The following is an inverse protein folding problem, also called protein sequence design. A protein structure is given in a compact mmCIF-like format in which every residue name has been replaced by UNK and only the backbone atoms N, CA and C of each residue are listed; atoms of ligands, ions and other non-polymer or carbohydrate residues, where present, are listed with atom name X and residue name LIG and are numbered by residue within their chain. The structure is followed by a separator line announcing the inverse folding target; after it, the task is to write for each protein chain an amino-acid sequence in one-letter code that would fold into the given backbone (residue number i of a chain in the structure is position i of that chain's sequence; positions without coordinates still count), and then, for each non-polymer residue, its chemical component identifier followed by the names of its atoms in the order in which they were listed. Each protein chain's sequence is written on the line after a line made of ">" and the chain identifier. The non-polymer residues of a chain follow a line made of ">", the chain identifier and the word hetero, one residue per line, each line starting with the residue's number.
data_IF_991012671200
#
_entry.id   IF_991012671200
#
_cell.length_a   1.000
_cell.length_b   1.000
_cell.length_c   1.000
_cell.angle_alpha   90.00
_cell.angle_beta   90.00
_cell.angle_gamma   90.00
#
_symmetry.space_group_name_H-M   'P 1'
#
loop_
_entity.id
_entity.type
_entity.pdbx_description
1 polymer ?
#
# COMPACT_ATOMS: atom_id res chain seq x y z
N UNK A 1 29.66 -4.42 70.13
CA UNK A 1 30.03 -5.51 68.90
C UNK A 1 28.70 -6.40 68.77
N UNK A 2 27.80 -5.89 67.91
CA UNK A 2 26.16 -6.33 67.78
C UNK A 2 26.85 -7.70 67.05
N UNK A 3 26.74 -8.79 66.84
CA UNK A 3 26.70 -10.04 66.32
C UNK A 3 25.11 -10.59 65.67
N UNK A 4 25.28 -9.47 64.83
CA UNK A 4 23.70 -10.02 63.38
C UNK A 4 23.88 -11.49 63.21
N UNK A 5 23.30 -12.56 64.03
CA UNK A 5 22.84 -14.06 64.02
C UNK A 5 22.19 -13.85 62.29
N UNK A 6 23.31 -14.93 62.04
CA UNK A 6 22.86 -15.51 60.42
C UNK A 6 21.08 -16.19 60.54
N UNK A 7 20.34 -15.82 61.14
CA UNK A 7 18.71 -15.84 61.33
C UNK A 7 18.13 -14.99 60.14
N UNK A 8 18.65 -13.54 60.76
CA UNK A 8 18.28 -12.42 60.27
C UNK A 8 18.57 -11.92 58.72
N UNK A 9 19.36 -12.25 58.55
CA UNK A 9 20.12 -12.40 56.75
C UNK A 9 18.88 -13.46 55.94
N UNK A 10 18.84 -14.23 56.83
CA UNK A 10 17.34 -15.29 55.71
C UNK A 10 16.47 -15.13 55.83
N UNK A 11 16.27 -14.13 56.90
CA UNK A 11 14.97 -13.78 56.76
C UNK A 11 14.70 -12.56 55.69
N UNK A 12 15.24 -11.16 56.05
CA UNK A 12 15.80 -10.44 54.84
C UNK A 12 15.67 -10.99 53.32
N UNK A 13 16.47 -11.76 53.22
CA UNK A 13 16.62 -12.27 51.89
C UNK A 13 15.04 -13.16 51.42
N UNK A 14 14.79 -13.54 52.33
CA UNK A 14 13.27 -14.03 51.86
C UNK A 14 11.94 -12.72 51.52
N UNK A 15 12.18 -11.80 52.31
CA UNK A 15 11.42 -10.94 52.42
C UNK A 15 11.42 -9.83 51.17
N UNK A 16 12.96 -10.05 50.92
CA UNK A 16 13.30 -8.95 49.51
C UNK A 16 12.79 -9.87 48.15
N UNK A 17 12.95 -11.03 48.21
CA UNK A 17 12.34 -12.77 47.12
C UNK A 17 10.46 -12.54 47.17
N UNK A 18 10.14 -11.85 48.03
CA UNK A 18 8.46 -12.03 48.26
C UNK A 18 8.44 -11.00 47.56
N UNK A 19 9.10 -9.74 47.71
CA UNK A 19 8.34 -8.67 46.97
C UNK A 19 9.21 -8.14 45.29
N UNK A 20 10.23 -9.34 45.37
CA UNK A 20 10.60 -9.50 43.07
C UNK A 20 9.28 -10.39 42.53
N UNK A 21 8.52 -11.14 43.25
CA UNK A 21 7.27 -11.97 43.06
C UNK A 21 6.02 -11.12 42.82
N UNK A 22 5.48 -10.35 43.55
CA UNK A 22 4.48 -9.36 43.40
C UNK A 22 4.62 -8.18 42.88
N UNK A 23 5.65 -8.35 41.73
CA UNK A 23 6.11 -7.04 41.46
C UNK A 23 5.92 -6.75 39.81
N UNK A 24 5.17 -7.61 39.54
CA UNK A 24 4.47 -7.43 37.78
C UNK A 24 3.25 -7.54 37.37
N UNK A 25 2.65 -8.09 38.17
CA UNK A 25 1.10 -8.49 37.83
C UNK A 25 -0.27 -6.78 38.45
N UNK A 26 -0.18 -6.58 37.48
CA UNK A 26 -1.16 -5.49 37.14
C UNK A 26 -0.63 -4.10 37.12
N UNK A 27 0.35 -3.67 36.99
CA UNK A 27 1.23 -2.30 36.70
C UNK A 27 0.93 -2.33 35.12
N UNK A 28 0.89 -2.87 34.41
CA UNK A 28 0.43 -2.95 32.80
C UNK A 28 -1.09 -3.51 32.27
N UNK A 29 -1.99 -3.89 33.02
CA UNK A 29 -3.43 -3.80 32.87
C UNK A 29 -3.96 -2.93 32.94
N UNK A 30 -4.37 -2.84 31.48
CA UNK A 30 -5.04 -1.55 30.30
C UNK A 30 -3.99 -0.53 29.97
N UNK A 31 -2.61 -0.77 29.75
CA UNK A 31 -1.75 -0.30 29.06
C UNK A 31 -2.25 -0.88 27.64
N UNK A 32 -2.29 -2.14 27.53
CA UNK A 32 -2.38 -2.55 26.26
C UNK A 32 -3.85 -2.47 25.63
N UNK A 33 -4.02 -1.42 24.75
CA UNK A 33 -5.28 -1.49 24.19
C UNK A 33 -5.28 -2.69 23.39
N UNK A 34 -6.45 -3.39 23.44
CA UNK A 34 -6.53 -4.55 22.29
C UNK A 34 -6.22 -3.95 21.08
N UNK A 35 -5.41 -4.55 20.24
CA UNK A 35 -4.99 -4.02 18.91
C UNK A 35 -6.10 -3.66 18.20
N UNK A 36 -6.65 -3.52 17.15
CA UNK A 36 -8.09 -3.31 16.34
C UNK A 36 -7.61 -4.28 15.25
N UNK A 37 -8.14 -5.10 15.23
CA UNK A 37 -7.84 -6.36 14.18
C UNK A 37 -8.40 -6.18 13.14
N UNK A 38 -7.73 -6.32 11.57
CA UNK A 38 -8.08 -6.16 10.85
C UNK A 38 -9.17 -7.04 10.34
N UNK A 39 -9.66 -8.29 11.18
CA UNK A 39 -10.65 -9.25 11.31
C UNK A 39 -11.71 -9.15 10.60
N UNK A 40 -12.61 -7.49 10.87
CA UNK A 40 -13.73 -6.54 10.75
C UNK A 40 -13.92 -6.10 9.50
N UNK A 41 -12.41 -6.00 8.68
CA UNK A 41 -12.46 -5.03 7.09
C UNK A 41 -13.47 -6.05 6.30
N UNK A 42 -14.36 -5.33 5.65
CA UNK A 42 -14.95 -5.58 4.51
C UNK A 42 -14.49 -5.46 3.49
N UNK A 43 -13.37 -6.42 3.07
CA UNK A 43 -12.11 -5.96 1.53
C UNK A 43 -13.58 -6.04 0.42
N UNK A 44 -12.93 -5.36 -0.50
CA UNK A 44 -13.99 -4.89 -1.49
C UNK A 44 -14.31 -3.55 -1.85
N UNK A 45 -15.59 -3.11 -2.88
CA UNK A 45 -16.32 -1.99 -3.14
C UNK A 45 -17.94 -2.94 -1.97
N UNK A 46 -17.11 -1.73 -1.06
CA UNK A 46 -18.48 -0.92 -0.03
C UNK A 46 -19.59 -0.15 -0.57
N UNK A 47 -20.79 -0.32 -1.00
CA UNK A 47 -21.66 0.62 -1.31
C UNK A 47 -21.96 1.82 0.46
N UNK A 48 -21.72 2.92 -0.33
CA UNK A 48 -22.43 4.18 0.50
C UNK A 48 -23.71 4.34 0.64
N UNK A 49 -24.38 5.19 1.54
CA UNK A 49 -25.33 5.75 1.37
C UNK A 49 -25.84 6.52 -0.09
N UNK A 50 -25.05 6.93 -1.20
CA UNK A 50 -25.05 7.68 -1.91
C UNK A 50 -24.78 6.95 -3.24
N UNK A 51 -25.69 6.84 -4.11
CA UNK A 51 -25.71 5.83 -5.39
C UNK A 51 -23.95 6.56 -6.04
N UNK A 52 -23.63 5.24 -6.69
CA UNK A 52 -22.55 5.18 -7.35
C UNK A 52 -21.25 5.70 -6.49
N UNK A 53 -21.11 5.83 -5.03
CA UNK A 53 -20.28 6.09 -4.11
C UNK A 53 -19.96 4.23 -3.44
N UNK A 54 -19.10 4.10 -3.41
CA UNK A 54 -18.09 2.77 -2.61
C UNK A 54 -16.93 3.68 -1.76
N UNK A 55 -16.32 2.90 -0.57
CA UNK A 55 -15.51 2.76 0.24
C UNK A 55 -15.12 1.46 -0.38
N UNK A 56 -13.61 1.20 -1.13
CA UNK A 56 -12.99 0.44 -1.53
C UNK A 56 -12.09 0.30 -0.70
N UNK A 57 -11.72 -1.15 -0.09
CA UNK A 57 -10.91 -1.69 0.99
C UNK A 57 -10.04 -2.80 0.50
N UNK A 58 -8.59 -2.99 0.44
CA UNK A 58 -7.98 -3.52 -0.28
C UNK A 58 -6.65 -4.20 0.49
N UNK A 59 -6.45 -5.11 0.53
CA UNK A 59 -5.19 -5.97 1.00
C UNK A 59 -4.13 -5.92 -0.34
N UNK A 60 -3.14 -4.76 -0.22
CA UNK A 60 -2.03 -4.61 -1.25
C UNK A 60 -0.78 -4.95 -0.52
N UNK A 61 -0.85 -6.22 0.43
CA UNK A 61 0.67 -6.39 1.28
C UNK A 61 1.50 -7.11 0.55
N UNK A 62 1.01 -7.49 -0.78
CA UNK A 62 1.71 -8.50 -1.33
C UNK A 62 2.52 -7.96 -2.82
N UNK A 63 3.84 -8.28 -2.54
CA UNK A 63 4.61 -7.96 -3.55
C UNK A 63 4.84 -8.67 -4.72
N UNK A 64 3.66 -9.51 -5.06
CA UNK A 64 4.14 -10.59 -5.91
C UNK A 64 2.63 -10.53 -6.48
N UNK A 65 1.85 -9.57 -6.82
CA UNK A 65 0.47 -9.95 -7.40
C UNK A 65 0.11 -8.47 -7.74
N UNK A 66 -0.05 -8.52 -8.84
CA UNK A 66 -1.32 -7.07 -9.26
C UNK A 66 -2.86 -7.43 -8.60
N UNK A 67 -3.58 -6.57 -8.13
CA UNK A 67 -5.03 -6.30 -7.97
C UNK A 67 -5.69 -5.29 -8.97
N UNK A 68 -6.28 -5.87 -9.54
CA UNK A 68 -7.34 -5.64 -10.91
C UNK A 68 -8.61 -5.81 -10.43
N UNK A 69 -8.86 -4.00 -10.80
CA UNK A 69 -10.20 -3.12 -10.29
C UNK A 69 -11.14 -3.29 -11.68
N UNK A 70 -12.37 -3.57 -11.73
CA UNK A 70 -13.36 -3.59 -13.07
C UNK A 70 -14.20 -2.58 -12.26
N UNK A 71 -14.16 -1.03 -12.61
CA UNK A 71 -15.76 -0.38 -11.12
C UNK A 71 -16.44 -0.17 -12.69
N UNK A 72 -16.70 -0.76 -14.12
CA UNK A 72 -17.95 -0.84 -14.57
C UNK A 72 -18.76 -1.98 -13.64
N UNK A 73 -18.03 -3.08 -13.28
CA UNK A 73 -18.59 -4.14 -12.88
C UNK A 73 -18.29 -4.31 -11.47
N UNK A 74 -17.88 -3.35 -10.61
CA UNK A 74 -17.23 -3.56 -9.25
C UNK A 74 -16.72 -4.86 -8.71
N UNK A 75 -15.49 -4.98 -9.89
CA UNK A 75 -15.08 -6.87 -9.30
C UNK A 75 -14.13 -6.61 -8.98
N UNK A 76 -13.38 -7.25 -8.57
CA UNK A 76 -11.45 -7.54 -8.13
C UNK A 76 -11.13 -8.83 -8.68
N UNK A 77 -9.77 -8.50 -8.66
CA UNK A 77 -8.94 -9.90 -9.85
C UNK A 77 -8.01 -9.87 -9.36
N UNK A 78 -7.14 -10.90 -8.64
CA UNK A 78 -5.42 -10.73 -8.54
C UNK A 78 -4.90 -11.51 -9.27
N UNK A 79 -3.86 -11.23 -9.65
CA UNK A 79 -2.33 -12.19 -10.81
C UNK A 79 -1.38 -11.72 -10.08
N UNK A 80 -0.64 -13.02 -10.27
CA UNK A 80 0.82 -13.66 -9.64
C UNK A 80 1.52 -12.65 -10.53
N UNK A 81 2.60 -12.05 -10.26
CA UNK A 81 3.40 -11.51 -10.92
C UNK A 81 4.57 -12.49 -11.57
N UNK A 82 4.69 -12.60 -12.89
CA UNK A 82 5.82 -13.37 -13.63
C UNK A 82 6.79 -13.33 -12.80
N UNK A 83 7.67 -14.80 -12.46
CA UNK A 83 8.99 -14.29 -11.80
C UNK A 83 9.99 -14.76 -13.27
N UNK A 84 9.50 -15.97 -13.58
CA UNK A 84 10.43 -16.81 -14.83
C UNK A 84 9.90 -16.49 -16.28
N UNK A 85 10.78 -16.87 -17.78
CA UNK A 85 10.38 -17.04 -18.66
C UNK A 85 10.14 -18.18 -18.97
N UNK A 86 9.01 -18.65 -19.28
CA UNK A 86 8.69 -20.54 -19.57
C UNK A 86 8.27 -20.34 -21.23
N UNK A 87 8.09 -19.00 -21.81
CA UNK A 87 7.41 -19.02 -23.55
C UNK A 87 8.67 -18.04 -24.06
N UNK A 88 7.86 -17.60 -25.26
CA UNK A 88 8.57 -16.47 -26.05
C UNK A 88 8.44 -14.89 -24.86
N UNK A 89 9.48 -14.42 -25.22
CA UNK A 89 9.65 -13.13 -24.33
C UNK A 89 9.41 -12.16 -25.30
N UNK A 90 8.48 -11.28 -24.70
CA UNK A 90 7.37 -10.32 -25.22
C UNK A 90 8.77 -8.97 -25.64
N UNK A 91 10.13 -9.21 -25.36
CA UNK A 91 10.82 -8.12 -25.96
C UNK A 91 11.03 -6.86 -24.90
N UNK A 92 10.21 -6.89 -23.66
CA UNK A 92 10.53 -5.81 -22.52
C UNK A 92 9.69 -6.36 -20.97
N UNK A 93 9.17 -7.20 -21.14
CA UNK A 93 9.14 -7.86 -19.73
C UNK A 93 10.13 -8.44 -18.99
N UNK A 94 10.46 -7.74 -17.60
CA UNK A 94 11.85 -7.94 -16.94
C UNK A 94 11.77 -7.39 -15.83
N UNK A 95 12.50 -8.32 -14.95
CA UNK A 95 12.86 -7.85 -13.51
C UNK A 95 14.28 -7.78 -13.47
N UNK A 96 14.16 -6.20 -12.89
CA UNK A 96 15.64 -5.49 -12.98
C UNK A 96 15.96 -5.31 -11.45
N UNK A 97 17.12 -5.47 -11.39
CA UNK A 97 17.74 -5.85 -9.89
C UNK A 97 18.92 -4.52 -9.85
N UNK A 98 18.41 -3.59 -9.22
CA UNK A 98 19.12 -2.69 -9.07
C UNK A 98 19.95 -2.12 -7.28
N UNK A 99 20.60 -2.00 -6.90
CA UNK A 99 21.25 -1.10 -6.24
C UNK A 99 21.06 0.14 -6.28
N UNK A 100 20.36 0.51 -5.38
CA UNK A 100 19.24 2.08 -4.71
C UNK A 100 19.71 2.76 -3.55
N UNK A 101 20.56 4.01 -3.76
CA UNK A 101 21.29 4.66 -3.05
C UNK A 101 20.57 6.04 -2.90
N UNK A 102 19.71 6.53 -2.29
CA UNK A 102 18.80 7.76 -2.42
C UNK A 102 18.05 7.86 -3.99
N UNK A 103 18.02 9.07 -4.29
CA UNK A 103 17.54 8.67 -5.81
C UNK A 103 18.57 8.03 -6.90
N UNK A 104 19.45 7.55 -6.51
CA UNK A 104 20.58 6.62 -7.30
C UNK A 104 20.13 5.19 -7.67
N UNK A 105 19.82 4.83 -9.01
CA UNK A 105 19.57 3.86 -9.06
C UNK A 105 20.66 3.09 -10.03
N UNK A 106 21.39 2.08 -9.76
CA UNK A 106 22.73 1.42 -10.05
C UNK A 106 22.18 0.06 -10.71
N UNK A 107 21.83 -0.18 -11.71
CA UNK A 107 21.65 -1.58 -12.31
C UNK A 107 22.51 -2.84 -12.25
N UNK A 108 22.26 -3.59 -11.33
CA UNK A 108 23.49 -4.83 -11.28
C UNK A 108 22.96 -6.15 -12.34
N UNK A 109 21.50 -6.40 -12.44
CA UNK A 109 21.32 -7.51 -12.94
C UNK A 109 20.00 -7.66 -13.19
N UNK A 110 19.62 -8.24 -14.96
CA UNK A 110 18.12 -8.22 -15.75
C UNK A 110 17.82 -9.27 -16.20
N UNK A 111 16.74 -9.65 -15.25
CA UNK A 111 16.23 -11.59 -16.18
C UNK A 111 14.85 -11.04 -16.87
N UNK A 112 14.78 -11.77 -18.17
CA UNK A 112 13.48 -11.81 -18.51
C UNK A 112 12.85 -12.81 -17.73
N UNK A 113 11.40 -12.36 -18.03
CA UNK A 113 9.73 -12.80 -17.54
C UNK A 113 8.93 -13.24 -18.46
N UNK A 114 7.93 -13.74 -18.03
CA UNK A 114 6.97 -13.94 -18.84
C UNK A 114 5.86 -12.46 -18.33
N UNK A 115 5.34 -12.67 -19.92
CA UNK A 115 4.45 -11.53 -19.66
C UNK A 115 3.52 -11.18 -18.77
N UNK A 116 2.98 -9.97 -18.15
CA UNK A 116 2.18 -10.11 -16.49
C UNK A 116 0.39 -10.52 -17.44
N UNK A 117 -0.10 -11.14 -17.21
CA UNK A 117 -1.30 -11.92 -17.47
C UNK A 117 -2.02 -10.99 -16.47
N UNK A 118 -3.16 -10.38 -17.50
CA UNK A 118 -4.35 -9.28 -16.99
C UNK A 118 -5.82 -9.95 -17.24
N UNK A 119 -6.76 -9.59 -16.68
CA UNK A 119 -8.33 -9.65 -17.01
C UNK A 119 -8.24 -9.53 -18.35
N UNK A 120 -9.47 -10.23 -18.63
CA UNK A 120 -10.10 -9.40 -20.07
C UNK A 120 -11.02 -7.69 -19.87
N UNK A 121 -11.11 -7.97 -19.01
CA UNK A 121 -12.04 -6.52 -18.57
C UNK A 121 -10.70 -5.88 -17.05
N UNK A 122 -10.37 -4.85 -16.65
CA UNK A 122 -10.06 -4.05 -16.12
C UNK A 122 -10.18 -2.55 -16.32
N UNK A 123 -10.03 -1.69 -15.25
CA UNK A 123 -9.77 0.14 -15.47
C UNK A 123 -8.81 0.28 -14.87
N UNK A 124 -7.98 -0.47 -13.88
CA UNK A 124 -7.32 0.19 -12.55
C UNK A 124 -6.87 -1.02 -12.11
N UNK A 125 -5.22 -1.12 -11.47
CA UNK A 125 -4.83 -2.37 -11.29
C UNK A 125 -3.46 -1.20 -9.87
N UNK A 126 -3.35 -2.64 -8.93
CA UNK A 126 -2.91 -1.74 -7.88
C UNK A 126 -1.64 -2.62 -7.45
N UNK A 127 -0.52 -2.76 -7.30
CA UNK A 127 0.53 -3.42 -6.56
C UNK A 127 1.26 -2.36 -5.55
N UNK A 128 0.68 -2.87 -4.18
CA UNK A 128 1.38 -2.65 -3.13
C UNK A 128 0.65 -0.65 -2.88
N UNK A 129 1.45 0.54 -3.13
CA UNK A 129 1.17 1.24 -3.81
C UNK A 129 1.25 1.59 -5.26
N UNK A 130 1.76 1.20 -5.65
CA UNK A 130 1.81 1.52 -7.10
C UNK A 130 0.30 1.35 -8.19
N UNK A 131 0.38 1.84 -9.35
CA UNK A 131 -0.61 2.27 -9.75
C UNK A 131 -0.46 2.17 -11.14
N UNK A 132 -1.50 1.31 -11.86
CA UNK A 132 -1.57 1.07 -13.14
C UNK A 132 -3.32 1.69 -14.11
N UNK A 133 -3.59 1.92 -15.13
CA UNK A 133 -4.81 2.35 -15.88
C UNK A 133 -4.26 1.06 -17.27
N UNK A 134 -5.90 0.60 -17.08
CA UNK A 134 -5.83 -0.30 -18.77
C UNK A 134 -6.24 0.87 -20.08
N UNK A 135 -4.75 1.63 -20.58
CA UNK A 135 -4.63 2.65 -21.09
C UNK A 135 -5.53 4.18 -21.03
N UNK A 136 -5.95 4.23 -19.57
CA UNK A 136 -6.19 5.37 -19.10
C UNK A 136 -5.66 6.48 -18.95
N UNK A 137 -6.14 7.70 -18.22
CA UNK A 137 -5.19 8.52 -17.64
C UNK A 137 -5.50 9.25 -16.80
N UNK A 138 -5.15 9.96 -15.95
CA UNK A 138 -5.18 10.04 -14.44
C UNK A 138 -5.19 12.15 -14.49
N UNK A 139 -5.63 12.39 -13.50
CA UNK A 139 -5.41 14.09 -13.22
C UNK A 139 -5.60 13.88 -11.54
N UNK A 140 -4.50 14.34 -10.96
CA UNK A 140 -4.56 14.99 -9.42
C UNK A 140 -5.48 16.22 -9.45
N UNK A 141 -6.21 15.89 -8.59
CA UNK A 141 -7.36 17.54 -8.36
C UNK A 141 -6.62 17.78 -7.36
N UNK A 142 -7.06 19.44 -6.72
CA UNK A 142 -6.48 20.00 -5.93
C UNK A 142 -7.43 19.54 -4.57
N UNK A 143 -8.33 18.98 -4.53
CA UNK A 143 -9.89 18.53 -3.58
C UNK A 143 -9.11 17.23 -2.87
N UNK A 144 -9.72 17.70 -1.50
CA UNK A 144 -9.34 16.47 -0.14
C UNK A 144 -10.24 15.60 -0.47
N UNK A 145 -11.79 16.13 -1.30
CA UNK A 145 -13.27 15.43 -0.78
C UNK A 145 -13.80 15.32 -2.32
N UNK A 146 -14.34 13.68 -2.33
CA UNK A 146 -14.48 14.17 -3.28
C UNK A 146 -16.41 14.73 -3.74
N UNK A 147 -16.29 15.18 -2.33
CA UNK A 147 -18.24 16.01 -1.89
C UNK A 147 -17.78 17.51 -2.30
N UNK A 148 -16.27 18.12 -2.71
CA UNK A 148 -15.98 19.28 -3.01
C UNK A 148 -15.51 19.42 -4.20
N UNK A 149 -15.40 18.22 -5.05
CA UNK A 149 -15.63 18.36 -6.66
C UNK A 149 -16.59 19.06 -7.16
N UNK A 150 -16.52 19.44 -8.09
CA UNK A 150 -17.43 20.18 -8.96
C UNK A 150 -18.42 19.07 -9.55
N UNK A 151 -19.51 19.61 -10.07
CA UNK A 151 -20.75 18.34 -10.49
C UNK A 151 -20.56 17.27 -11.68
N UNK A 152 -19.62 18.00 -12.49
CA UNK A 152 -18.94 16.53 -13.57
C UNK A 152 -17.60 17.52 -14.07
N UNK A 153 -17.22 16.34 -14.35
CA UNK A 153 -15.88 15.61 -15.13
C UNK A 153 -15.49 16.82 -15.94
N UNK A 154 -16.66 17.45 -16.83
CA UNK A 154 -16.21 18.48 -17.94
C UNK A 154 -15.96 19.15 -17.37
N UNK A 155 -16.29 20.27 -16.06
CA UNK A 155 -14.99 21.30 -15.30
C UNK A 155 -13.98 21.12 -15.67
N UNK A 156 -13.23 19.72 -15.68
CA UNK A 156 -11.80 19.39 -16.00
C UNK A 156 -11.20 19.31 -17.45
N UNK A 157 -12.05 19.32 -18.31
CA UNK A 157 -11.80 19.23 -19.65
C UNK A 157 -10.56 20.39 -20.11
N UNK A 158 -10.13 20.95 -19.54
CA UNK A 158 -8.47 21.78 -20.03
C UNK A 158 -8.14 21.42 -19.35
N UNK A 159 -7.87 20.68 -18.27
CA UNK A 159 -6.90 19.79 -17.32
C UNK A 159 -6.25 18.78 -18.57
N UNK A 160 -4.62 19.07 -17.66
CA UNK A 160 -4.22 17.70 -18.17
C UNK A 160 -4.01 16.27 -17.70
N UNK A 161 -4.68 15.22 -18.47
CA UNK A 161 -4.49 14.07 -17.82
C UNK A 161 -2.95 13.34 -17.90
N UNK A 162 -2.53 12.38 -17.08
CA UNK A 162 -1.30 12.01 -17.61
C UNK A 162 -1.76 10.55 -17.66
N UNK A 163 -1.22 9.68 -19.19
CA UNK A 163 -1.38 8.50 -19.03
C UNK A 163 -0.45 7.74 -18.39
N UNK A 164 -0.15 6.61 -18.64
CA UNK A 164 0.58 5.49 -17.94
C UNK A 164 2.02 5.80 -18.63
N UNK A 165 3.32 5.44 -17.86
CA UNK A 165 4.78 5.50 -17.80
C UNK A 165 5.14 4.29 -18.01
N UNK A 166 5.84 3.59 -19.27
CA UNK A 166 6.35 2.46 -18.59
C UNK A 166 8.10 2.92 -18.07
N UNK A 167 8.19 2.15 -16.48
CA UNK A 167 9.06 2.14 -15.73
C UNK A 167 9.95 0.82 -15.40
N UNK A 168 11.25 1.11 -14.81
CA UNK A 168 11.81 -0.34 -14.21
C UNK A 168 12.57 0.14 -13.73
N UNK A 169 11.81 0.60 -12.31
CA UNK A 169 12.12 0.75 -10.91
C UNK A 169 11.43 1.24 -10.32
N UNK A 170 9.88 1.11 -10.38
CA UNK A 170 8.63 1.44 -9.61
C UNK A 170 8.65 0.36 -9.07
N UNK A 171 7.64 -0.46 -9.63
CA UNK A 171 6.97 -1.65 -8.97
C UNK A 171 8.31 -2.60 -8.24
N UNK A 172 8.13 -3.01 -6.95
CA UNK A 172 9.36 -3.59 -6.25
C UNK A 172 8.13 -4.99 -6.46
N UNK A 173 9.50 -6.00 -6.85
CA UNK A 173 9.05 -7.58 -6.42
C UNK A 173 9.21 -8.22 -5.39
N UNK A 174 10.85 -7.44 -5.06
CA UNK A 174 11.79 -8.56 -3.96
C UNK A 174 12.57 -7.35 -3.25
N UNK A 175 12.05 -7.60 -2.08
CA UNK A 175 12.61 -6.11 -0.98
C UNK A 175 14.14 -7.45 -0.36
N UNK A 176 14.43 -8.91 -0.38
CA UNK A 176 14.92 -9.59 0.52
C UNK A 176 16.43 -8.89 0.43
N UNK A 177 16.87 -8.45 -0.59
CA UNK A 177 18.04 -7.52 -0.36
C UNK A 177 18.14 -5.73 0.39
N UNK A 178 17.05 -5.66 0.33
CA UNK A 178 17.25 -4.24 0.59
C UNK A 178 18.35 -4.19 2.15
N UNK A 179 18.54 -5.00 2.89
CA UNK A 179 20.24 -4.30 3.69
C UNK A 179 21.26 -4.03 3.12
N UNK A 180 21.18 -4.21 2.16
CA UNK A 180 22.50 -4.34 1.11
C UNK A 180 22.10 -3.02 0.34
N UNK A 181 20.92 -2.81 0.09
CA UNK A 181 20.54 -1.50 -0.75
C UNK A 181 19.74 -2.17 -2.33
N UNK A 182 19.77 -3.60 -2.50
CA UNK A 182 19.78 -4.25 -3.80
C UNK A 182 18.52 -5.05 -3.95
N UNK A 183 17.23 -4.18 -4.67
CA UNK A 183 15.55 -4.37 -4.63
C UNK A 183 15.58 -5.00 -6.15
N UNK A 184 14.65 -5.68 -6.13
CA UNK A 184 14.46 -6.36 -7.82
C UNK A 184 12.76 -5.14 -8.20
N UNK A 185 12.73 -4.98 -9.19
CA UNK A 185 11.80 -4.52 -9.47
C UNK A 185 10.85 -5.25 -11.12
N UNK A 186 9.58 -4.99 -10.99
CA UNK A 186 8.78 -5.66 -12.12
C UNK A 186 9.04 -4.46 -13.44
N UNK A 187 9.60 -4.26 -14.30
CA UNK A 187 8.90 -3.49 -15.56
C UNK A 187 7.98 -3.73 -15.73
N UNK A 188 7.07 -2.07 -15.79
CA UNK A 188 5.55 -2.05 -16.09
C UNK A 188 5.21 -0.89 -16.76
N UNK A 189 4.20 -0.82 -17.29
CA UNK A 189 3.47 0.66 -17.30
C UNK A 189 2.93 1.10 -16.09
N UNK A 190 3.14 2.65 -15.39
CA UNK A 190 2.49 2.93 -13.94
C UNK A 190 2.19 3.86 -14.38
N UNK A 191 1.30 4.37 -13.38
CA UNK A 191 0.40 6.00 -13.80
C UNK A 191 1.44 6.71 -12.77
N UNK A 192 2.43 7.71 -12.95
CA UNK A 192 3.16 8.16 -12.26
C UNK A 192 2.58 9.45 -11.22
N UNK A 193 1.12 9.86 -11.72
CA UNK A 193 0.70 11.32 -10.96
C UNK A 193 -0.39 10.10 -10.07
N UNK A 194 -1.01 9.01 -9.83
CA UNK A 194 -1.70 8.12 -8.88
C UNK A 194 -0.63 7.73 -7.88
N UNK A 195 0.48 7.14 -8.23
CA UNK A 195 1.33 6.23 -8.13
C UNK A 195 2.33 7.25 -6.68
N UNK A 196 2.31 8.57 -6.89
CA UNK A 196 2.46 9.45 -6.08
C UNK A 196 1.78 9.78 -4.93
N UNK A 197 0.65 9.25 -4.65
CA UNK A 197 -0.26 9.21 -3.76
C UNK A 197 0.14 9.02 -1.77
N UNK A 198 0.94 7.78 -2.02
CA UNK A 198 1.70 7.82 -0.67
C UNK A 198 3.00 8.11 -0.55
N UNK A 199 3.41 8.93 0.23
CA UNK A 199 5.29 9.55 0.70
C UNK A 199 5.83 8.51 1.63
N UNK A 200 6.54 8.08 1.07
CA UNK A 200 7.49 7.62 2.30
C UNK A 200 8.71 8.36 2.93
N UNK A 201 8.32 8.22 4.06
CA UNK A 201 9.52 9.43 4.95
C UNK A 201 10.11 8.14 5.86
N UNK A 202 11.63 8.54 5.48
CA UNK A 202 12.71 7.29 6.33
C UNK A 202 13.62 8.25 6.74
N UNK A 203 13.12 9.52 7.27
CA UNK A 203 14.42 10.27 8.12
C UNK A 203 14.02 9.73 9.77
N UNK A 204 13.40 9.19 9.79
CA UNK A 204 13.33 8.43 11.20
C UNK A 204 12.93 7.00 11.52
N UNK A 205 13.52 6.09 12.07
CA UNK A 205 12.53 4.90 12.22
C UNK A 205 11.81 4.43 12.90
N UNK A 206 10.92 3.96 12.88
CA UNK A 206 10.28 3.22 11.64
C UNK A 206 9.71 4.08 10.27
N UNK A 207 9.91 4.15 9.12
CA UNK A 207 9.72 4.80 8.39
C UNK A 207 8.39 5.40 8.00
N UNK A 208 7.39 6.58 7.77
CA UNK A 208 6.53 6.88 8.01
C UNK A 208 5.54 6.97 6.76
N UNK A 209 4.26 6.48 6.38
CA UNK A 209 3.77 6.46 5.55
C UNK A 209 2.89 7.87 5.64
N UNK A 210 2.64 8.80 4.42
CA UNK A 210 1.97 9.63 4.75
C UNK A 210 0.76 9.88 3.08
N UNK A 211 -0.36 9.35 3.10
CA UNK A 211 -1.52 9.08 1.68
C UNK A 211 -1.37 10.89 1.52
N UNK A 212 -1.64 11.37 0.50
CA UNK A 212 -1.56 12.50 -0.01
C UNK A 212 -3.11 12.90 0.32
N UNK A 213 -4.02 12.10 0.22
CA UNK A 213 -5.54 12.27 0.87
C UNK A 213 -6.15 13.69 -0.48
N UNK A 214 -5.48 13.55 -1.70
CA UNK A 214 -6.49 13.55 -2.91
C UNK A 214 -7.13 13.37 -3.58
N UNK A 215 -7.83 13.75 -4.24
CA UNK A 215 -9.15 13.47 -4.96
C UNK A 215 -8.29 13.42 -6.80
N UNK A 216 -8.29 12.35 -6.96
CA UNK A 216 -8.08 11.68 -8.23
C UNK A 216 -8.96 11.94 -9.38
N UNK A 217 -8.83 11.82 -10.64
CA UNK A 217 -10.10 11.74 -11.78
C UNK A 217 -9.23 11.02 -12.95
N UNK A 218 -9.83 9.25 -12.54
CA UNK A 218 -9.44 8.68 -13.62
C UNK A 218 -10.18 8.77 -14.90
N UNK A 219 -10.10 8.73 -16.13
CA UNK A 219 -10.90 8.66 -16.81
C UNK A 219 -9.88 7.41 -17.87
N UNK A 220 -10.78 6.46 -18.16
CA UNK A 220 -10.92 5.31 -18.41
C UNK A 220 -10.71 5.12 -19.79
N UNK A 221 -10.43 4.19 -20.78
CA UNK A 221 -10.34 3.85 -21.99
C UNK A 221 -11.44 4.34 -22.88
N UNK A 222 -13.08 3.96 -22.13
CA UNK A 222 -14.21 4.30 -23.02
C UNK A 222 -14.56 5.49 -22.91
N UNK A 223 -13.76 6.57 -22.60
CA UNK A 223 -13.61 7.97 -21.96
C UNK A 223 -14.60 8.22 -20.49
N UNK A 224 -15.30 7.52 -20.16
CA UNK A 224 -16.11 7.17 -18.94
C UNK A 224 -15.08 7.59 -17.63
N UNK A 225 -15.36 8.38 -16.67
CA UNK A 225 -14.68 8.94 -15.69
C UNK A 225 -15.21 8.65 -14.10
N UNK A 226 -13.88 8.09 -13.21
CA UNK A 226 -13.84 7.91 -12.12
C UNK A 226 -13.64 8.77 -11.43
N UNK A 227 -14.12 8.95 -9.82
CA UNK A 227 -13.06 9.94 -9.00
C UNK A 227 -12.87 9.14 -7.59
N UNK A 228 -11.68 9.14 -7.68
CA UNK A 228 -10.71 8.31 -6.01
C UNK A 228 -10.36 9.30 -5.54
N UNK A 229 -10.66 9.20 -4.26
CA UNK A 229 -10.01 9.65 -2.87
C UNK A 229 -8.80 9.01 -2.12
N UNK A 230 -7.95 8.58 -2.40
CA UNK A 230 -6.90 8.11 -1.83
C UNK A 230 -6.22 8.44 0.00
N UNK A 231 -7.60 7.65 0.53
CA UNK A 231 -7.48 8.05 2.14
C UNK A 231 -6.39 7.63 2.79
N UNK A 232 -6.35 6.26 2.96
CA UNK A 232 -4.94 5.57 3.77
C UNK A 232 -4.18 4.62 2.73
N UNK A 233 -3.18 4.48 3.62
CA UNK A 233 -2.52 3.49 3.36
C UNK A 233 -2.48 2.18 4.43
N UNK A 234 -3.25 2.50 5.19
CA UNK A 234 -3.10 1.77 6.32
C UNK A 234 -4.48 1.27 7.11
N UNK A 235 -4.58 0.12 7.83
CA UNK A 235 -6.13 0.32 8.73
C UNK A 235 -5.45 0.69 9.29
N UNK A 236 -7.07 0.76 10.34
CA UNK A 236 -6.94 1.23 11.83
C UNK A 236 -6.45 0.91 12.99
N UNK A 237 -5.98 -0.29 12.45
CA UNK A 237 -5.05 -1.24 13.68
C UNK A 237 -4.05 -1.27 12.76
N UNK A 238 -3.46 -0.27 12.28
CA UNK A 238 -2.05 -0.02 11.73
C UNK A 238 -1.31 -0.75 10.72
N UNK A 239 -1.89 -1.50 9.88
CA UNK A 239 -1.53 -2.49 9.23
C UNK A 239 -0.91 -1.77 8.13
N UNK A 240 -0.27 -1.84 7.53
CA UNK A 240 -0.04 -1.17 6.36
C UNK A 240 0.00 -1.77 5.15
N UNK A 241 -0.15 -1.57 3.78
CA UNK A 241 -0.86 -1.79 2.40
C UNK A 241 -2.48 -2.77 2.71
N UNK A 242 -3.06 -1.99 3.92
CA UNK A 242 -4.32 -2.33 3.51
C UNK A 242 -5.15 -0.83 3.35
N UNK A 243 -5.23 -0.53 2.12
CA UNK A 243 -5.99 0.75 1.45
C UNK A 243 -7.15 0.67 1.74
N UNK A 244 -7.64 2.10 1.66
CA UNK A 244 -9.04 2.38 1.76
C UNK A 244 -8.79 3.69 0.78
N UNK A 245 -9.93 3.58 -0.35
CA UNK A 245 -10.22 4.59 -1.22
C UNK A 245 -11.61 4.80 -1.56
N UNK A 246 -12.10 5.89 -1.31
CA UNK A 246 -13.23 6.77 -1.68
C UNK A 246 -13.95 6.42 -3.24
N UNK A 247 -14.48 5.69 -3.86
CA UNK A 247 -14.92 6.13 -5.56
C UNK A 247 -16.24 6.06 -5.67
N UNK A 248 -16.31 7.49 -6.79
CA UNK A 248 -17.73 7.53 -7.32
C UNK A 248 -16.86 7.25 -8.73
N UNK A 249 -18.28 6.02 -9.02
CA UNK A 249 -18.40 5.82 -10.27
C UNK A 249 -20.21 5.62 -11.00
N UNK A 250 -20.27 6.49 -11.92
CA UNK A 250 -19.64 7.64 -12.70
C UNK A 250 -19.28 8.48 -12.12
N UNK A 251 -18.60 9.58 -12.35
CA UNK A 251 -18.17 10.72 -12.13
C UNK A 251 -18.86 12.12 -13.17
#
# INVERSE_FOLDING_TARGET
>A
MYRTGKSDIRIIALCLASFMLAGCNGMFDGIYDEPVRDEALQMGFNPTAQEGRYTLILDARKYDEWIYLDLHRLAIESHPIPATLTGEWDGRSVWARYNVQGSRYTLLEERQVDTQAEPEQWDLALHHFDVRTNGGSVLQTGYTSIDALPQSAANFASEEFRPDEWTRHQCIVDFSGMFDYNIWYQASPVNLVLSDWVRMDFSTPPPKYEASRRVYLLRMLDGTVAALHMKSYMSEAGTKGILTIDVKYPY
#
